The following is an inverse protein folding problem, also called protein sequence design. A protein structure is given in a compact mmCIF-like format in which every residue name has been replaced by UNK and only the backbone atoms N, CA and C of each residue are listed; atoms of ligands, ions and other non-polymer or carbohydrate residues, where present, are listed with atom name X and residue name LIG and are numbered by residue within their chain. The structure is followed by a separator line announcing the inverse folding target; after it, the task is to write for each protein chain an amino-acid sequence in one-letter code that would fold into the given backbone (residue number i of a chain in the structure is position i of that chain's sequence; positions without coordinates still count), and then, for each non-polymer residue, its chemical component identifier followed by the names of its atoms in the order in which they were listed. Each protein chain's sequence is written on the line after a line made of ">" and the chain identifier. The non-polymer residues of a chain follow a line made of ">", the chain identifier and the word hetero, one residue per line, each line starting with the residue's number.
data_IF_500354686447
#
_entry.id   IF_500354686447
#
_cell.length_a   1.000
_cell.length_b   1.000
_cell.length_c   1.000
_cell.angle_alpha   90.00
_cell.angle_beta   90.00
_cell.angle_gamma   90.00
#
_symmetry.space_group_name_H-M   'P 1'
#
loop_
_entity.id
_entity.type
_entity.pdbx_description
1 polymer ?
#
# COMPACT_ATOMS: atom_id res chain seq x y z
N UNK A 1 21.07 0.12 13.87
CA UNK A 1 19.75 -0.78 12.91
C UNK A 1 19.47 0.02 11.68
N UNK A 2 19.30 1.20 11.49
CA UNK A 2 19.10 1.99 10.27
C UNK A 2 20.27 1.47 9.20
N UNK A 3 21.59 1.50 9.57
CA UNK A 3 22.16 1.71 8.93
C UNK A 3 22.66 -0.01 8.02
N UNK A 4 21.68 -0.87 8.66
CA UNK A 4 21.72 -2.25 7.69
C UNK A 4 20.62 -2.62 6.89
N UNK A 5 19.54 -1.61 6.91
CA UNK A 5 18.85 -1.92 5.88
C UNK A 5 18.23 -0.85 5.00
N UNK A 6 19.20 0.68 5.24
CA UNK A 6 18.36 1.82 4.59
C UNK A 6 18.75 1.60 2.77
N UNK A 7 19.85 0.94 2.38
CA UNK A 7 20.28 0.91 1.29
C UNK A 7 20.09 -0.77 0.57
N UNK A 8 19.35 -1.26 1.08
CA UNK A 8 18.88 -2.69 1.54
C UNK A 8 18.24 -2.98 0.13
N UNK A 9 16.74 -2.18 0.04
CA UNK A 9 15.67 -2.29 -1.09
C UNK A 9 16.37 -1.37 -2.32
N UNK A 10 16.04 -1.96 -3.17
CA UNK A 10 16.58 -1.22 -4.40
C UNK A 10 15.70 -0.26 -5.00
N UNK A 11 13.87 -0.62 -4.72
CA UNK A 11 13.12 0.25 -4.77
C UNK A 11 12.50 1.15 -3.50
N UNK A 12 13.21 1.15 -2.49
CA UNK A 12 12.80 1.80 -1.49
C UNK A 12 13.76 2.84 -0.95
N UNK A 13 14.06 4.16 -1.26
CA UNK A 13 14.21 4.92 -0.55
C UNK A 13 14.50 5.33 0.61
N UNK A 14 15.25 5.22 2.17
CA UNK A 14 14.95 5.89 2.74
C UNK A 14 16.08 7.09 3.51
N UNK A 15 14.98 7.87 4.35
CA UNK A 15 15.77 9.17 5.00
C UNK A 15 15.50 9.20 6.15
N UNK A 16 16.18 9.21 7.26
CA UNK A 16 15.68 9.37 8.95
C UNK A 16 16.70 10.76 9.61
N UNK A 17 15.56 11.58 10.06
CA UNK A 17 15.90 12.82 10.95
C UNK A 17 15.18 12.42 11.89
N UNK A 18 15.80 12.78 13.00
CA UNK A 18 15.56 12.63 14.25
C UNK A 18 14.61 11.61 14.85
N UNK A 19 14.60 10.23 14.51
CA UNK A 19 13.72 9.43 14.22
C UNK A 19 12.09 9.07 13.59
N UNK A 20 12.11 10.28 12.75
CA UNK A 20 10.93 10.45 11.15
C UNK A 20 11.84 9.61 10.21
N UNK A 21 11.43 9.28 10.17
CA UNK A 21 11.99 7.62 8.77
C UNK A 21 10.97 8.48 7.44
N UNK A 22 11.37 8.72 6.37
CA UNK A 22 11.00 8.73 5.34
C UNK A 22 11.35 7.99 4.24
N UNK A 23 10.25 7.12 3.57
CA UNK A 23 10.29 5.94 2.85
C UNK A 23 9.68 6.24 1.48
N UNK A 24 10.29 6.38 0.64
CA UNK A 24 10.11 6.70 -0.94
C UNK A 24 9.78 5.71 -1.65
N UNK A 25 9.27 5.06 -2.63
CA UNK A 25 8.77 4.05 -3.44
C UNK A 25 9.52 4.53 -5.07
N UNK A 26 10.31 3.84 -5.56
CA UNK A 26 11.05 3.99 -6.92
C UNK A 26 11.34 2.92 -7.55
N UNK A 27 11.36 3.26 -8.10
CA UNK A 27 12.45 2.51 -10.17
C UNK A 27 13.47 3.33 -10.69
N UNK A 28 14.47 3.30 -10.15
CA UNK A 28 16.04 3.56 -11.07
C UNK A 28 15.67 5.08 -10.50
N UNK A 29 15.19 5.45 -9.63
CA UNK A 29 14.91 7.42 -9.14
C UNK A 29 13.83 7.79 -9.27
N UNK A 30 12.79 7.53 -10.56
CA UNK A 30 11.52 7.80 -11.15
C UNK A 30 10.20 6.95 -10.43
N UNK A 31 9.31 7.01 -10.83
CA UNK A 31 7.90 6.61 -10.80
C UNK A 31 8.24 5.05 -10.49
N UNK A 32 7.35 4.36 -8.88
CA UNK A 32 7.23 3.01 -9.28
C UNK A 32 7.15 2.17 -9.83
N UNK A 33 7.60 1.47 -10.56
CA UNK A 33 7.13 0.02 -11.64
C UNK A 33 6.78 -1.12 -10.70
N UNK A 34 5.67 -1.25 -10.35
CA UNK A 34 5.36 -2.44 -9.20
C UNK A 34 5.31 -3.88 -9.85
N UNK A 35 6.17 -5.06 -9.46
CA UNK A 35 6.30 -6.21 -10.09
C UNK A 35 6.87 -6.88 -9.01
N UNK A 36 6.79 -8.28 -9.29
CA UNK A 36 6.97 -9.58 -8.44
C UNK A 36 8.66 -9.17 -7.13
N UNK A 37 9.31 -8.52 -8.15
CA UNK A 37 10.45 -8.43 -7.32
C UNK A 37 10.22 -7.72 -6.49
N UNK A 38 9.67 -6.18 -6.77
CA UNK A 38 9.20 -5.01 -5.66
C UNK A 38 8.31 -5.66 -4.74
N UNK A 39 7.59 -6.88 -4.90
CA UNK A 39 6.61 -7.12 -4.19
C UNK A 39 7.40 -7.89 -2.73
N UNK A 40 8.21 -8.79 -3.51
CA UNK A 40 9.10 -9.36 -2.26
C UNK A 40 9.99 -8.34 -1.87
N UNK A 41 10.25 -7.38 -2.38
CA UNK A 41 11.31 -6.49 -1.72
C UNK A 41 10.58 -6.05 -0.42
N UNK A 42 9.36 -5.61 -0.95
CA UNK A 42 8.40 -4.85 0.77
C UNK A 42 8.47 -5.61 1.56
N UNK A 43 8.28 -6.79 1.13
CA UNK A 43 7.97 -7.77 2.23
C UNK A 43 8.95 -7.44 3.47
N UNK A 44 10.20 -7.45 2.97
CA UNK A 44 11.53 -7.42 3.84
C UNK A 44 11.67 -5.68 4.17
N UNK A 45 11.44 -4.99 3.32
CA UNK A 45 11.42 -3.67 3.78
C UNK A 45 10.42 -3.26 5.22
N UNK A 46 9.13 -3.37 5.26
CA UNK A 46 8.18 -3.09 5.90
C UNK A 46 8.57 -3.78 7.48
N UNK A 47 9.20 -5.07 7.62
CA UNK A 47 9.53 -5.45 8.48
C UNK A 47 10.70 -4.92 9.10
N UNK A 48 11.38 -4.59 8.36
CA UNK A 48 13.15 -4.26 8.63
C UNK A 48 12.42 -2.64 9.49
N UNK A 49 11.71 -1.73 8.88
CA UNK A 49 11.68 -0.75 9.46
C UNK A 49 10.69 -0.96 10.29
N UNK A 50 9.64 -2.04 10.48
CA UNK A 50 8.77 -2.24 11.93
C UNK A 50 9.98 -2.67 13.09
N UNK A 51 10.78 -3.55 12.73
CA UNK A 51 11.63 -4.33 13.75
C UNK A 51 12.68 -2.91 14.27
N UNK A 52 12.62 -1.70 13.81
CA UNK A 52 13.87 -0.44 14.05
C UNK A 52 13.06 0.20 15.60
N UNK A 53 13.45 -0.10 16.49
CA UNK A 53 13.20 1.22 17.64
C UNK A 53 13.43 2.48 17.45
N UNK A 54 14.15 2.78 16.35
CA UNK A 54 14.81 4.51 16.44
C UNK A 54 13.73 5.11 15.69
N UNK A 55 12.67 4.15 14.84
CA UNK A 55 11.76 4.79 13.74
C UNK A 55 10.72 5.19 15.07
N UNK A 56 10.25 6.35 14.97
CA UNK A 56 9.22 6.95 15.96
C UNK A 56 8.46 7.51 15.46
N UNK A 57 8.31 7.88 13.96
CA UNK A 57 7.04 8.19 12.94
C UNK A 57 7.39 7.54 11.50
N UNK A 58 6.45 7.52 10.40
CA UNK A 58 6.93 6.94 9.23
C UNK A 58 6.49 7.62 8.40
N UNK A 59 7.01 8.34 7.17
CA UNK A 59 6.33 9.00 5.99
C UNK A 59 6.58 8.07 4.57
N UNK A 60 5.35 7.55 4.33
CA UNK A 60 5.25 6.59 3.14
C UNK A 60 4.91 7.21 1.99
N UNK A 61 5.74 8.04 0.81
CA UNK A 61 5.25 8.86 -0.22
C UNK A 61 6.16 7.98 -1.79
N UNK A 62 5.37 8.25 -3.08
CA UNK A 62 5.85 7.61 -4.23
C UNK A 62 7.09 8.58 -4.55
N UNK A 63 7.93 8.09 -5.81
CA UNK A 63 8.42 9.42 -5.88
C UNK A 63 8.26 9.53 -7.68
N UNK A 64 8.53 11.09 -8.37
CA UNK A 64 8.05 11.60 -9.47
C UNK A 64 6.65 12.07 -9.31
N UNK A 65 5.23 11.94 -10.49
CA UNK A 65 4.42 11.95 -10.45
C UNK A 65 3.05 10.89 -10.30
N UNK A 66 3.36 10.23 -9.25
CA UNK A 66 2.74 8.99 -8.93
C UNK A 66 3.08 8.36 -7.44
N UNK A 67 2.09 7.86 -7.10
CA UNK A 67 2.88 7.23 -5.70
C UNK A 67 2.55 5.72 -6.18
N UNK A 68 1.84 5.11 -6.73
CA UNK A 68 2.01 3.59 -7.02
C UNK A 68 0.95 3.74 -8.30
N UNK A 69 1.12 3.62 -9.36
CA UNK A 69 0.26 3.65 -10.73
C UNK A 69 0.73 2.72 -12.25
N UNK A 70 1.95 2.05 -11.84
CA UNK A 70 2.50 1.35 -12.87
C UNK A 70 2.43 0.09 -12.06
N UNK A 71 2.23 -1.35 -13.16
CA UNK A 71 2.55 -2.66 -12.96
C UNK A 71 2.81 -3.12 -14.35
N UNK A 72 3.96 -4.08 -13.75
CA UNK A 72 4.64 -5.00 -14.89
C UNK A 72 3.87 -6.58 -13.83
N UNK A 73 4.08 -7.48 -15.01
CA UNK A 73 3.91 -8.85 -14.75
C UNK A 73 5.41 -9.30 -14.47
N UNK A 74 6.89 -8.69 -14.59
CA UNK A 74 7.68 -9.54 -14.16
C UNK A 74 7.93 -10.04 -13.13
N UNK A 75 8.39 -10.96 -12.46
CA UNK A 75 8.78 -11.84 -11.23
C UNK A 75 7.65 -11.85 -10.80
N UNK A 76 6.26 -12.51 -11.21
CA UNK A 76 4.95 -12.84 -10.75
C UNK A 76 4.93 -14.34 -11.85
N UNK A 77 4.47 -15.03 -11.16
CA UNK A 77 3.69 -16.09 -11.65
C UNK A 77 2.24 -16.46 -10.83
N UNK A 78 1.29 -15.72 -11.79
CA UNK A 78 0.17 -15.43 -11.29
C UNK A 78 -1.15 -17.04 -11.94
N UNK A 79 -0.11 -17.93 -12.82
CA UNK A 79 -0.96 -18.86 -13.64
C UNK A 79 -0.48 -20.34 -12.95
N UNK A 80 0.52 -20.99 -12.44
CA UNK A 80 0.65 -21.99 -11.34
C UNK A 80 0.43 -21.73 -10.24
N UNK A 81 0.10 -23.17 -9.66
CA UNK A 81 -0.73 -22.83 -8.04
C UNK A 81 0.75 -22.67 -7.15
N UNK A 82 1.75 -23.34 -7.52
CA UNK A 82 3.11 -22.81 -7.13
C UNK A 82 3.79 -21.79 -6.91
N UNK A 83 3.18 -21.03 -8.07
CA UNK A 83 3.60 -19.66 -8.60
C UNK A 83 2.91 -18.79 -7.19
N UNK A 84 1.69 -18.85 -7.69
CA UNK A 84 0.41 -18.09 -7.28
C UNK A 84 0.69 -18.46 -5.46
N UNK A 85 1.22 -19.57 -4.59
CA UNK A 85 1.14 -19.52 -3.82
C UNK A 85 2.56 -18.52 -2.87
N UNK A 86 3.66 -18.05 -3.95
CA UNK A 86 4.71 -17.04 -3.82
C UNK A 86 3.99 -16.34 -3.61
N UNK A 87 2.74 -15.45 -4.23
CA UNK A 87 2.03 -14.25 -4.26
C UNK A 87 0.69 -14.18 -2.80
N UNK A 88 0.18 -15.44 -2.55
CA UNK A 88 -0.77 -15.37 -1.83
C UNK A 88 0.29 -15.15 0.20
N UNK A 89 1.62 -15.88 -0.25
CA UNK A 89 2.35 -15.51 0.78
C UNK A 89 2.61 -14.28 1.36
N UNK A 90 3.45 -13.90 0.13
CA UNK A 90 4.15 -12.18 0.42
C UNK A 90 3.04 -11.28 0.14
N UNK A 91 1.80 -11.25 -0.50
CA UNK A 91 0.50 -10.48 -0.27
C UNK A 91 0.12 -10.21 1.48
N UNK A 92 -0.33 -11.65 2.23
CA UNK A 92 -0.46 -11.48 3.00
C UNK A 92 0.78 -10.85 3.86
N UNK A 93 2.28 -11.19 3.83
CA UNK A 93 3.01 -10.60 5.09
C UNK A 93 3.24 -9.53 4.62
N UNK A 94 3.52 -8.72 3.20
CA UNK A 94 3.49 -7.55 2.82
C UNK A 94 2.46 -6.21 3.95
N UNK A 95 0.95 -6.63 3.81
CA UNK A 95 -0.23 -5.94 5.20
C UNK A 95 0.25 -6.35 6.06
N UNK A 96 0.33 -7.34 6.78
CA UNK A 96 0.97 -7.53 7.90
C UNK A 96 2.16 -6.83 8.70
N UNK A 97 2.78 -6.53 7.58
CA UNK A 97 4.41 -5.95 7.99
C UNK A 97 3.75 -4.64 8.34
N UNK A 98 3.39 -4.33 7.19
CA UNK A 98 2.55 -2.36 7.22
C UNK A 98 1.96 -1.96 8.45
N UNK A 99 1.14 -3.21 8.93
CA UNK A 99 0.58 -2.81 10.23
C UNK A 99 1.39 -3.45 11.77
N UNK A 100 2.18 -3.97 11.53
CA UNK A 100 3.38 -4.32 12.47
C UNK A 100 4.59 -3.34 12.45
N UNK A 101 4.36 -2.18 11.59
CA UNK A 101 5.07 -1.10 11.80
C UNK A 101 4.82 -0.05 13.41
N UNK A 102 4.70 -0.09 14.39
CA UNK A 102 4.41 0.21 15.31
C UNK A 102 4.48 1.91 15.83
N UNK A 103 5.63 2.30 15.03
CA UNK A 103 5.67 3.86 15.20
C UNK A 103 4.19 4.47 13.65
N UNK A 104 3.19 5.06 14.25
CA UNK A 104 2.65 6.38 13.00
C UNK A 104 3.03 6.36 11.91
N UNK A 105 2.06 6.22 10.98
CA UNK A 105 2.36 6.39 9.52
C UNK A 105 1.97 7.29 8.86
N UNK A 106 2.63 8.04 8.05
CA UNK A 106 1.62 9.16 7.26
C UNK A 106 2.03 8.39 5.77
N UNK A 107 0.65 8.28 5.29
CA UNK A 107 1.00 8.40 3.39
C UNK A 107 0.60 10.34 3.07
N UNK A 108 2.17 10.14 2.30
CA UNK A 108 2.13 11.44 1.17
C UNK A 108 1.45 10.66 -0.16
N UNK A 109 0.70 11.08 -0.51
CA UNK A 109 0.17 10.87 -1.80
C UNK A 109 0.41 12.14 -2.85
N UNK A 110 1.93 11.69 -3.50
CA UNK A 110 2.27 12.69 -4.75
C UNK A 110 1.39 12.84 -6.09
N UNK A 111 0.43 11.70 -5.89
CA UNK A 111 -0.29 11.55 -7.59
C UNK A 111 -1.13 10.14 -7.91
N UNK A 112 -1.32 9.71 -8.83
CA UNK A 112 -2.40 8.47 -9.11
C UNK A 112 -1.74 7.20 -7.94
N UNK A 113 -2.62 6.83 -7.81
CA UNK A 113 -2.86 5.45 -7.12
C UNK A 113 -3.71 4.26 -7.29
N UNK A 114 -3.35 3.75 -8.63
CA UNK A 114 -3.98 2.52 -9.25
C UNK A 114 -3.55 1.46 -9.11
N UNK A 115 -2.70 1.14 -8.20
CA UNK A 115 -2.18 -0.27 -7.85
C UNK A 115 -1.86 -0.01 -6.45
N UNK A 116 -2.06 -1.04 -5.66
CA UNK A 116 -1.89 -1.38 -4.08
C UNK A 116 -2.50 -0.14 -3.25
N UNK A 117 -3.19 0.81 -3.14
CA UNK A 117 -3.87 1.90 -2.76
C UNK A 117 -4.20 1.26 -0.87
N UNK A 118 -4.12 0.33 -0.81
CA UNK A 118 -4.26 -0.41 0.83
C UNK A 118 -2.98 -0.20 1.12
N UNK A 119 -1.79 0.04 0.66
CA UNK A 119 -0.39 0.35 1.28
C UNK A 119 -0.82 2.07 2.17
N UNK A 120 -1.37 2.13 1.26
CA UNK A 120 -1.50 4.34 1.79
C UNK A 120 -2.33 4.24 2.87
N UNK A 121 -3.58 3.12 2.69
CA UNK A 121 -5.05 3.22 3.79
C UNK A 121 -4.52 2.90 4.45
N UNK A 122 -3.47 1.69 4.93
CA UNK A 122 -3.20 1.06 6.06
C UNK A 122 -2.17 2.08 7.32
N UNK A 123 -2.12 3.66 6.19
CA UNK A 123 -1.17 4.60 7.15
C UNK A 123 -2.40 5.07 8.21
N UNK A 124 -1.80 5.68 9.23
CA UNK A 124 -2.94 6.21 10.24
C UNK A 124 -3.06 7.71 9.51
N UNK A 125 -2.04 8.46 8.60
CA UNK A 125 -2.71 9.39 7.85
C UNK A 125 -2.70 9.59 6.84
N UNK A 126 -3.34 10.18 5.92
CA UNK A 126 -3.60 10.07 4.61
C UNK A 126 -3.42 11.62 4.37
N UNK A 127 -2.06 12.60 3.68
CA UNK A 127 -2.50 13.37 2.89
C UNK A 127 -2.27 13.39 1.24
N UNK A 128 -2.68 13.95 0.26
CA UNK A 128 -2.63 13.61 -0.61
C UNK A 128 -2.85 15.12 -2.00
N UNK A 129 -2.47 15.04 -2.80
CA UNK A 129 -2.32 16.23 -3.75
C UNK A 129 -3.37 16.16 -4.45
N UNK A 130 -3.70 17.89 -5.06
CA UNK A 130 -4.88 18.12 -5.76
C UNK A 130 -5.47 17.01 -6.78
N UNK A 131 -4.30 16.65 -7.53
CA UNK A 131 -3.93 16.03 -8.86
C UNK A 131 -4.20 14.35 -8.37
N UNK A 132 -3.79 14.24 -7.37
CA UNK A 132 -4.09 12.56 -6.85
C UNK A 132 -5.43 12.04 -6.88
N UNK A 133 -5.29 10.24 -7.44
CA UNK A 133 -6.70 9.67 -7.42
C UNK A 133 -6.64 8.26 -7.09
N UNK A 134 -7.60 7.80 -6.65
CA UNK A 134 -7.49 6.38 -6.24
C UNK A 134 -8.24 5.88 -7.65
N UNK A 135 -7.87 4.15 -7.74
CA UNK A 135 -8.49 3.50 -8.77
C UNK A 135 -8.03 2.18 -8.63
N UNK A 136 -8.58 0.87 -9.06
CA UNK A 136 -8.20 -0.34 -9.33
C UNK A 136 -8.05 -0.59 -10.27
N UNK A 137 -7.30 -0.57 -11.23
CA UNK A 137 -6.75 -0.59 -12.81
C UNK A 137 -5.96 -1.92 -13.00
N UNK A 138 -5.34 -2.75 -12.14
CA UNK A 138 -4.68 -3.75 -12.47
C UNK A 138 -5.98 -5.23 -12.69
N UNK A 139 -6.89 -5.21 -11.24
CA UNK A 139 -7.68 -6.37 -11.08
C UNK A 139 -9.10 -6.00 -12.27
N UNK A 140 -9.42 -5.35 -12.51
CA UNK A 140 -10.23 -5.77 -13.76
C UNK A 140 -9.75 -5.97 -15.15
N UNK A 141 -8.75 -5.33 -15.28
CA UNK A 141 -7.95 -5.08 -17.07
C UNK A 141 -7.35 -6.37 -16.89
N UNK A 142 -6.95 -7.42 -15.60
CA UNK A 142 -6.67 -8.84 -15.50
C UNK A 142 -7.48 -9.45 -15.69
N UNK A 143 -8.83 -9.47 -15.32
CA UNK A 143 -9.85 -10.00 -15.14
C UNK A 143 -9.81 -10.82 -13.48
N UNK A 144 -9.08 -10.45 -12.94
CA UNK A 144 -8.87 -11.39 -11.39
C UNK A 144 -9.42 -10.79 -10.37
N UNK A 145 -9.97 -11.08 -9.45
CA UNK A 145 -10.08 -10.77 -8.08
C UNK A 145 -9.36 -9.87 -7.40
N UNK A 146 -10.02 -8.45 -6.64
CA UNK A 146 -9.03 -7.52 -6.02
C UNK A 146 -9.21 -8.25 -4.65
N UNK A 147 -8.02 -9.28 -4.30
CA UNK A 147 -8.28 -9.98 -3.51
C UNK A 147 -7.05 -9.69 -2.32
N UNK A 148 -6.37 -9.03 -2.74
CA UNK A 148 -4.89 -8.64 -2.15
C UNK A 148 -4.84 -7.86 -0.94
N UNK A 149 -6.06 -7.39 -0.90
CA UNK A 149 -6.56 -6.28 0.26
C UNK A 149 -7.49 -5.54 0.37
N UNK A 150 -7.55 -4.84 -0.80
CA UNK A 150 -8.50 -3.64 -1.67
C UNK A 150 -9.76 -4.02 -1.03
N UNK A 151 -10.62 -5.45 -1.18
CA UNK A 151 -11.81 -5.97 -0.69
C UNK A 151 -12.11 -5.53 0.61
N UNK A 152 -11.34 -5.64 1.55
CA UNK A 152 -11.01 -5.51 2.93
C UNK A 152 -11.01 -3.92 3.21
N UNK A 153 -10.06 -3.32 2.79
CA UNK A 153 -9.56 -1.63 3.08
C UNK A 153 -10.41 -1.13 2.76
N UNK A 154 -10.81 -0.97 1.84
CA UNK A 154 -11.76 0.09 0.83
C UNK A 154 -13.44 -0.05 2.06
N UNK A 155 -13.75 -1.00 1.73
CA UNK A 155 -14.98 -0.80 2.72
C UNK A 155 -15.01 -0.75 4.01
N UNK A 156 -13.64 -0.83 4.76
CA UNK A 156 -13.36 -0.74 6.03
C UNK A 156 -13.39 1.20 6.15
N UNK A 157 -12.43 1.79 4.75
CA UNK A 157 -12.23 3.11 4.94
C UNK A 157 -13.27 3.88 5.00
N UNK A 158 -13.96 3.58 3.60
CA UNK A 158 -15.55 4.38 3.05
C UNK A 158 -16.86 3.69 3.18
N UNK A 159 -16.98 2.78 3.87
CA UNK A 159 -17.95 2.27 3.88
C UNK A 159 -18.64 1.01 2.93
N UNK A 160 -18.93 -0.17 3.84
CA UNK A 160 -19.27 -1.25 2.91
C UNK A 160 -20.08 -0.98 1.42
N UNK A 161 -21.29 -0.01 1.36
CA UNK A 161 -21.83 0.50 0.12
C UNK A 161 -20.85 0.80 -1.04
N UNK A 162 -19.93 2.13 -0.71
CA UNK A 162 -19.25 3.04 -0.96
C UNK A 162 -18.02 1.86 -1.77
N UNK A 163 -17.50 0.91 -0.98
CA UNK A 163 -16.22 0.46 -0.99
C UNK A 163 -16.75 -0.95 -2.33
N UNK A 164 -17.67 -1.11 -1.78
CA UNK A 164 -18.22 -2.37 -3.48
C UNK A 164 -18.47 -1.64 -4.07
N UNK A 165 -19.26 -0.19 -4.43
CA UNK A 165 -18.96 0.34 -5.44
C UNK A 165 -17.70 0.72 -6.08
N UNK A 166 -17.31 1.07 -5.50
CA UNK A 166 -15.59 1.58 -5.90
C UNK A 166 -14.98 0.53 -6.56
N UNK A 167 -14.77 -0.70 -5.80
CA UNK A 167 -14.70 -2.11 -6.70
C UNK A 167 -15.05 -2.46 -7.82
N UNK A 168 -16.61 -2.39 -8.02
CA UNK A 168 -17.35 -3.53 -8.64
C UNK A 168 -17.46 -2.31 -10.12
N UNK A 169 -17.39 -1.09 -9.70
CA UNK A 169 -17.31 -0.22 -11.20
C UNK A 169 -16.38 0.01 -11.92
N UNK A 170 -14.89 -0.45 -10.47
CA UNK A 170 -13.98 0.68 -11.41
C UNK A 170 -13.64 1.89 -11.30
N UNK A 171 -14.29 2.38 -10.14
CA UNK A 171 -14.86 3.56 -10.23
C UNK A 171 -13.06 4.52 -9.78
N UNK A 172 -12.97 5.29 -10.63
CA UNK A 172 -12.06 6.60 -9.92
C UNK A 172 -12.35 7.46 -8.76
N UNK A 173 -11.72 7.67 -7.98
CA UNK A 173 -11.70 8.97 -7.12
C UNK A 173 -10.72 9.72 -6.78
N UNK A 174 -11.45 11.11 -7.26
CA UNK A 174 -10.13 12.10 -6.90
C UNK A 174 -9.99 12.14 -5.45
N UNK A 175 -8.41 12.85 -5.21
CA UNK A 175 -8.41 13.01 -3.44
C UNK A 175 -9.50 13.93 -3.07
N UNK A 176 -10.55 14.91 -3.82
CA UNK A 176 -11.07 15.46 -3.07
C UNK A 176 -12.08 14.70 -2.49
N UNK A 177 -12.94 13.66 -3.54
CA UNK A 177 -13.95 12.61 -3.20
C UNK A 177 -13.37 11.75 -2.43
N UNK A 178 -11.54 10.99 -2.35
CA UNK A 178 -11.45 10.28 -1.43
C UNK A 178 -11.51 10.88 -0.01
N UNK A 179 -11.51 12.50 -0.01
CA UNK A 179 -11.22 13.21 1.30
C UNK A 179 -12.90 13.26 1.70
N UNK A 180 -14.03 13.45 0.68
CA UNK A 180 -15.13 13.77 1.52
C UNK A 180 -15.67 12.25 1.41
N UNK A 181 -15.55 10.82 1.29
CA UNK A 181 -15.44 9.33 1.89
C UNK A 181 -14.54 8.98 3.07
N UNK A 182 -13.64 10.35 3.35
CA UNK A 182 -12.73 9.98 4.70
C UNK A 182 -12.03 9.36 4.25
N UNK A 183 -11.09 8.47 3.28
CA UNK A 183 -10.22 8.28 2.78
C UNK A 183 -8.77 8.71 2.74
N UNK A 184 -8.87 10.12 2.56
CA UNK A 184 -7.86 11.02 2.99
C UNK A 184 -8.38 12.26 3.93
N UNK A 185 -7.23 12.52 4.41
CA UNK A 185 -7.35 13.51 5.76
C UNK A 185 -7.10 14.91 5.12
N UNK A 186 -6.55 15.25 4.29
CA UNK A 186 -5.79 16.54 3.97
C UNK A 186 -5.33 16.39 2.04
N UNK A 187 -6.26 17.57 1.48
CA UNK A 187 -5.82 17.75 0.29
C UNK A 187 -4.92 19.02 -0.23
N UNK A 188 -3.61 19.41 -0.80
CA UNK A 188 -2.60 20.14 -0.80
C UNK A 188 -1.77 20.07 -1.92
N UNK A 189 -1.61 21.06 -2.32
CA UNK A 189 -0.60 21.45 -3.26
C UNK A 189 0.55 20.31 -3.04
N UNK A 190 1.04 20.20 -4.46
CA UNK A 190 2.02 18.89 -4.75
C UNK A 190 3.01 20.10 -3.91
N UNK A 191 3.77 21.21 -3.86
CA UNK A 191 4.88 21.99 -3.49
C UNK A 191 4.65 21.39 -1.94
N UNK A 192 3.03 21.71 -1.14
CA UNK A 192 3.07 21.24 0.32
C UNK A 192 2.95 20.05 0.77
N UNK A 193 2.87 18.77 -0.15
CA UNK A 193 2.51 17.62 0.34
C UNK A 193 3.46 17.08 1.82
N UNK A 194 5.23 17.06 1.22
CA UNK A 194 6.56 16.13 1.86
C UNK A 194 6.23 17.73 2.97
N UNK A 195 6.69 19.02 2.77
CA UNK A 195 6.80 20.14 3.90
C UNK A 195 5.37 19.61 4.98
N UNK A 196 4.36 19.62 4.64
CA UNK A 196 3.15 19.29 5.41
C UNK A 196 2.71 17.84 6.22
N UNK A 197 3.51 16.90 4.94
CA UNK A 197 3.99 15.13 6.35
C UNK A 197 4.92 15.30 7.17
N UNK A 198 5.74 16.06 6.93
CA UNK A 198 7.12 16.11 7.75
C UNK A 198 6.71 17.19 9.00
N UNK A 199 6.08 18.16 8.85
CA UNK A 199 5.10 19.36 9.65
C UNK A 199 4.65 18.26 10.64
N UNK A 200 3.35 17.50 10.04
CA UNK A 200 2.69 16.62 11.16
C UNK A 200 3.55 15.97 11.89
N UNK A 201 4.95 15.01 11.22
CA UNK A 201 5.71 13.94 12.05
C UNK A 201 6.50 14.79 13.08
N UNK A 202 7.09 15.48 12.63
CA UNK A 202 7.53 16.71 14.25
C UNK A 202 6.59 17.15 15.15
N UNK A 203 5.29 17.43 14.37
CA UNK A 203 4.41 17.83 15.82
C UNK A 203 4.29 16.31 16.67
N UNK A 204 3.90 14.61 15.37
CA UNK A 204 3.73 13.61 16.33
C UNK A 204 4.89 13.52 17.40
N UNK A 205 6.14 13.43 16.87
CA UNK A 205 7.74 13.06 17.34
C UNK A 205 7.78 13.84 18.76
N UNK A 206 7.23 15.03 19.04
CA UNK A 206 7.19 15.55 20.26
C UNK A 206 7.25 15.12 21.81
N UNK A 207 5.98 13.63 21.34
CA UNK A 207 5.26 13.06 22.45
C UNK A 207 6.44 12.08 22.46
N UNK A 208 5.82 11.03 23.69
CA UNK A 208 6.91 9.67 24.03
C UNK A 208 6.74 8.94 23.22
N UNK A 209 7.92 8.03 22.24
CA UNK A 209 7.75 7.32 21.52
C UNK A 209 6.90 6.13 21.75
N UNK A 210 7.01 5.77 23.22
CA UNK A 210 6.08 4.37 23.27
C UNK A 210 4.82 4.63 23.43
N UNK A 211 4.61 6.51 23.98
CA UNK A 211 2.91 6.15 23.99
C UNK A 211 2.57 6.37 22.51
N UNK A 212 3.30 6.98 21.59
CA UNK A 212 2.52 6.99 20.40
C UNK A 212 2.89 5.37 19.85
N UNK A 213 3.48 4.26 19.86
CA UNK A 213 3.85 3.20 19.02
C UNK A 213 2.75 2.63 20.01
N UNK A 214 1.83 2.71 21.07
CA UNK A 214 0.93 1.91 21.67
C UNK A 214 -0.40 2.58 21.12
N UNK A 215 -0.65 3.97 21.03
CA UNK A 215 -1.75 4.74 20.75
C UNK A 215 -2.25 3.88 19.03
N UNK A 216 -1.35 4.10 18.49
CA UNK A 216 -1.00 2.98 16.89
C UNK A 216 -1.36 1.72 17.19
N UNK A 217 -0.98 1.01 17.89
CA UNK A 217 -1.19 -0.39 18.00
C UNK A 217 -3.17 -0.68 18.50
N UNK A 218 -3.40 0.10 19.24
CA UNK A 218 -4.74 0.59 19.92
C UNK A 218 -5.68 1.00 18.44
N UNK A 219 -5.38 1.77 17.74
CA UNK A 219 -6.02 2.27 16.51
C UNK A 219 -6.22 0.94 15.80
N UNK A 220 -5.29 0.24 14.98
CA UNK A 220 -4.90 -0.15 14.33
C UNK A 220 -5.72 -1.96 14.36
N UNK A 221 -6.17 -2.17 15.66
CA UNK A 221 -6.64 -3.11 16.23
C UNK A 221 -7.46 -4.00 15.16
N UNK A 222 -8.87 -2.57 14.89
CA UNK A 222 -10.08 -3.27 13.75
C UNK A 222 -9.52 -3.31 12.15
N UNK A 223 -8.55 -2.58 12.00
CA UNK A 223 -7.41 -3.39 10.59
C UNK A 223 -7.09 -4.77 10.80
N UNK A 224 -6.18 -5.00 11.67
CA UNK A 224 -5.88 -6.22 12.08
C UNK A 224 -6.58 -7.30 11.82
N UNK A 225 -7.90 -7.37 12.34
CA UNK A 225 -8.66 -8.19 12.69
C UNK A 225 -9.95 -8.74 11.67
N UNK A 226 -9.69 -7.13 10.91
CA UNK A 226 -10.66 -7.31 9.58
C UNK A 226 -9.82 -7.98 8.29
N UNK A 227 -8.45 -7.70 8.22
CA UNK A 227 -7.30 -8.05 7.35
C UNK A 227 -7.28 -9.55 7.59
N UNK A 228 -6.99 -10.19 8.94
CA UNK A 228 -7.13 -11.80 9.52
C UNK A 228 -8.46 -12.27 8.77
N UNK A 229 -9.33 -11.89 9.14
CA UNK A 229 -10.84 -12.34 8.47
C UNK A 229 -10.96 -12.88 6.90
N UNK A 230 -10.18 -11.90 6.69
CA UNK A 230 -11.27 -11.65 4.75
C UNK A 230 -9.31 -11.86 3.63
N UNK A 231 -8.36 -11.40 4.60
CA UNK A 231 -7.12 -11.55 3.37
C UNK A 231 -6.89 -12.95 2.18
N UNK A 232 -6.63 -13.89 3.62
CA UNK A 232 -6.28 -14.87 2.74
C UNK A 232 -7.66 -15.38 2.07
N UNK A 233 -8.77 -15.42 2.60
CA UNK A 233 -10.15 -15.59 1.72
C UNK A 233 -9.71 -14.97 0.21
N UNK A 234 -9.82 -13.37 -0.08
CA UNK A 234 -9.67 -13.14 -0.78
C UNK A 234 -8.29 -13.24 -1.95
N UNK A 235 -7.35 -13.79 -1.30
CA UNK A 235 -6.12 -13.53 -1.95
C UNK A 235 -6.75 -15.36 -2.31
N UNK A 236 -6.95 -16.19 -1.71
CA UNK A 236 -7.91 -17.61 -2.65
C UNK A 236 -8.56 -17.17 -3.80
N UNK A 237 -9.82 -16.33 -3.62
CA UNK A 237 -10.66 -16.14 -4.87
C UNK A 237 -9.99 -15.43 -6.13
N UNK A 238 -8.77 -14.50 -5.84
CA UNK A 238 -7.61 -14.20 -6.60
C UNK A 238 -7.42 -14.89 -7.60
N UNK A 239 -6.91 -15.64 -6.59
CA UNK A 239 -5.92 -17.29 -7.50
C UNK A 239 -6.71 -18.48 -8.41
N UNK A 240 -7.98 -18.10 -7.81
CA UNK A 240 -9.01 -19.14 -8.74
C UNK A 240 -9.46 -18.43 -10.10
N UNK A 241 -9.46 -16.54 -9.70
CA UNK A 241 -9.64 -16.17 -11.08
C UNK A 241 -8.71 -16.48 -12.24
N UNK A 242 -7.61 -15.90 -11.33
CA UNK A 242 -6.74 -16.24 -12.24
C UNK A 242 -5.94 -17.13 -12.95
N UNK A 243 -7.02 -18.49 -12.42
CA UNK A 243 -6.39 -19.76 -13.14
C UNK A 243 -7.29 -19.77 -14.21
N UNK A 244 -8.33 -19.32 -14.02
CA UNK A 244 -9.48 -19.42 -14.83
C UNK A 244 -9.07 -18.50 -16.04
N UNK A 245 -8.76 -17.21 -15.99
CA UNK A 245 -7.83 -16.25 -17.08
C UNK A 245 -6.78 -16.96 -18.00
N UNK A 246 -6.54 -17.85 -17.48
CA UNK A 246 -4.99 -18.67 -18.28
C UNK A 246 -5.48 -19.76 -18.71
N UNK A 247 -6.87 -20.76 -18.37
CA UNK A 247 -7.54 -21.64 -19.15
C UNK A 247 -7.96 -20.51 -20.32
N UNK A 248 -8.72 -19.56 -20.27
CA UNK A 248 -9.61 -19.31 -21.29
C UNK A 248 -8.28 -18.29 -22.34
N UNK A 249 -7.07 -18.10 -22.01
CA UNK A 249 -6.22 -17.66 -22.56
C UNK A 249 -5.73 -18.81 -23.63
N UNK A 250 -4.97 -19.61 -22.82
CA UNK A 250 -4.87 -21.52 -23.11
C UNK A 250 -5.78 -22.12 -24.58
N UNK A 251 -6.80 -21.59 -24.48
CA UNK A 251 -7.94 -22.01 -25.40
C UNK A 251 -8.06 -20.87 -27.12
N UNK A 252 -8.09 -19.52 -26.78
CA UNK A 252 -7.80 -19.06 -27.46
C UNK A 252 -6.40 -18.70 -28.61
N UNK A 253 -5.42 -19.51 -27.91
CA UNK A 253 -4.42 -19.67 -28.53
C UNK A 253 -4.32 -20.78 -29.44
N UNK A 254 -5.12 -21.91 -29.70
CA UNK A 254 -5.54 -23.17 -29.91
C UNK A 254 -6.62 -22.91 -30.73
N UNK A 255 -7.20 -22.21 -31.46
CA UNK A 255 -8.57 -22.17 -32.09
C UNK A 255 -8.28 -20.90 -33.19
#
# INVERSE_FOLDING_TARGET
>A
MFDSYHNKYENVRMKREDGILEVALHSGGGPLVFNGYVHEALVGAFRDIGDDPENHVVILTGTGDEFCAQITPDGFDFFTPSGYDKILREGTKVLENILDIRAPMIAAINGPVTVHSEYALLCDVVIATEGAYFQDEPHPAFGIVPGDGLHVVWPEVIGEIRGRYFLLSGQKLSAAQAKEYGAVNEVVSREALLPRAWELARHMNKQNPLTLRYTRMALSTRFRRRLQEGLSYGLALEGISAAEVARLNGQKAKG
#
